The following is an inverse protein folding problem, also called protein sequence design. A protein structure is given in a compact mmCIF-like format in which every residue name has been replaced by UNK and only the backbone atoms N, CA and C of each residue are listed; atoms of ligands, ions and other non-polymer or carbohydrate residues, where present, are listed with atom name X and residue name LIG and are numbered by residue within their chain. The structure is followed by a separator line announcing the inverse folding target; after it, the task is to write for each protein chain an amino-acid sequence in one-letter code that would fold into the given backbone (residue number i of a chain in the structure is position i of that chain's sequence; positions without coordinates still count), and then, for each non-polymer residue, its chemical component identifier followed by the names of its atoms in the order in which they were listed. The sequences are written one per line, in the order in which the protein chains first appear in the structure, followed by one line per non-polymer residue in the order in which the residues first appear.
data_IF_123221533407
#
_entry.id   IF_123221533407
#
_cell.length_a   1.000
_cell.length_b   1.000
_cell.length_c   1.000
_cell.angle_alpha   90.00
_cell.angle_beta   90.00
_cell.angle_gamma   90.00
#
_symmetry.space_group_name_H-M   'P 1'
#
loop_
_entity.id
_entity.type
_entity.pdbx_description
1 polymer ?
#
# COMPACT_ATOMS: atom_id res chain seq x y z
N UNK A 1 -52.37 -10.18 33.32
CA UNK A 1 -51.69 -9.05 32.42
C UNK A 1 -50.19 -9.13 32.86
N UNK A 2 -49.13 -9.71 31.95
CA UNK A 2 -48.01 -9.46 32.43
C UNK A 2 -47.28 -10.09 30.96
N UNK A 3 -47.94 -9.30 29.32
CA UNK A 3 -47.39 -9.41 28.31
C UNK A 3 -46.39 -8.49 27.72
N UNK A 4 -46.92 -6.86 28.38
CA UNK A 4 -45.89 -6.18 27.33
C UNK A 4 -44.14 -6.06 27.63
N UNK A 5 -43.92 -6.69 28.97
CA UNK A 5 -42.95 -6.36 30.04
C UNK A 5 -41.37 -7.84 28.79
N UNK A 6 -41.96 -9.12 27.98
CA UNK A 6 -41.68 -9.89 27.73
C UNK A 6 -41.21 -9.53 26.09
N UNK A 7 -41.87 -8.57 25.44
CA UNK A 7 -41.28 -8.06 24.04
C UNK A 7 -40.74 -7.04 23.99
N UNK A 8 -40.05 -6.58 25.02
CA UNK A 8 -39.10 -5.38 24.74
C UNK A 8 -37.69 -5.86 25.47
N UNK A 9 -37.72 -7.18 25.76
CA UNK A 9 -36.67 -7.56 26.38
C UNK A 9 -35.96 -8.08 25.09
N UNK A 10 -36.90 -9.14 24.55
CA UNK A 10 -36.85 -9.54 23.07
C UNK A 10 -35.95 -8.40 22.41
N UNK A 11 -36.41 -7.66 22.08
CA UNK A 11 -36.26 -6.53 20.62
C UNK A 11 -35.16 -6.04 21.46
N UNK A 12 -34.40 -5.71 22.73
CA UNK A 12 -33.07 -5.11 23.12
C UNK A 12 -32.33 -6.01 23.13
N UNK A 13 -32.26 -7.25 23.20
CA UNK A 13 -31.31 -8.63 22.92
C UNK A 13 -31.19 -8.64 21.52
N UNK A 14 -32.03 -8.59 20.62
CA UNK A 14 -32.22 -8.66 19.29
C UNK A 14 -31.22 -7.39 18.65
N UNK A 15 -31.44 -6.34 19.03
CA UNK A 15 -30.68 -5.08 18.83
C UNK A 15 -29.03 -5.34 19.80
N UNK A 16 -28.97 -5.66 20.62
CA UNK A 16 -28.05 -5.71 21.06
C UNK A 16 -26.60 -6.93 20.26
N UNK A 17 -27.62 -7.88 19.78
CA UNK A 17 -26.82 -9.01 19.36
C UNK A 17 -26.67 -8.83 17.88
N UNK A 18 -27.58 -7.75 17.10
CA UNK A 18 -26.93 -7.01 15.82
C UNK A 18 -25.46 -5.73 16.11
N UNK A 19 -25.83 -5.15 17.08
CA UNK A 19 -24.55 -4.28 17.26
C UNK A 19 -23.20 -5.33 17.80
N UNK A 20 -23.33 -5.74 18.51
CA UNK A 20 -22.29 -7.11 19.08
C UNK A 20 -21.81 -7.83 17.80
N UNK A 21 -22.85 -8.64 16.58
CA UNK A 21 -22.65 -8.90 15.66
C UNK A 21 -22.08 -8.58 14.07
N UNK A 22 -22.37 -7.46 14.05
CA UNK A 22 -22.18 -6.31 12.80
C UNK A 22 -20.50 -6.53 12.50
N UNK A 23 -19.47 -6.21 13.58
CA UNK A 23 -18.26 -5.85 13.87
C UNK A 23 -17.88 -7.80 12.96
N UNK A 24 -18.25 -8.96 13.01
CA UNK A 24 -18.02 -10.23 12.85
C UNK A 24 -18.03 -10.33 10.94
N UNK A 25 -19.14 -9.67 10.68
CA UNK A 25 -19.84 -9.21 8.99
C UNK A 25 -18.68 -8.64 8.17
N UNK A 26 -17.59 -7.95 8.84
CA UNK A 26 -16.96 -6.89 7.64
C UNK A 26 -16.31 -7.82 7.06
N UNK A 27 -16.56 -8.14 5.70
CA UNK A 27 -15.84 -9.00 4.51
C UNK A 27 -14.79 -8.26 4.84
N UNK A 28 -13.47 -9.25 4.72
CA UNK A 28 -12.22 -9.00 4.91
C UNK A 28 -11.85 -7.96 3.70
N UNK A 29 -11.60 -6.30 4.08
CA UNK A 29 -11.62 -5.64 3.06
C UNK A 29 -10.30 -6.33 2.01
N UNK A 30 -10.61 -6.03 0.72
CA UNK A 30 -9.00 -6.77 -0.47
C UNK A 30 -8.10 -5.91 0.29
N UNK A 31 -6.82 -6.63 0.17
CA UNK A 31 -5.69 -6.42 0.28
C UNK A 31 -5.71 -5.54 -0.27
N UNK A 32 -5.91 -4.86 -1.49
CA UNK A 32 -5.77 -3.31 -2.30
C UNK A 32 -6.74 -2.69 -1.46
N UNK A 33 -8.18 -2.62 -1.08
CA UNK A 33 -8.83 -1.55 -0.14
C UNK A 33 -8.19 -1.39 0.94
N UNK A 34 -7.22 -1.99 1.33
CA UNK A 34 -6.09 -1.60 2.77
C UNK A 34 -5.31 -0.81 2.35
N UNK A 35 -4.45 -1.29 1.12
CA UNK A 35 -3.60 -0.18 0.36
C UNK A 35 -3.71 0.94 0.23
N UNK A 36 -5.44 0.94 -0.29
CA UNK A 36 -5.43 2.61 -0.50
C UNK A 36 -5.66 3.11 0.61
N UNK A 37 -6.63 2.97 1.39
CA UNK A 37 -6.81 3.28 2.49
C UNK A 37 -5.95 3.64 3.53
N UNK A 38 -4.51 3.13 3.47
CA UNK A 38 -3.48 3.36 4.37
C UNK A 38 -3.29 4.36 3.56
N UNK A 39 -2.66 4.62 2.11
CA UNK A 39 -2.44 5.65 1.52
C UNK A 39 -3.09 6.95 1.36
N UNK A 40 -4.52 6.80 1.37
CA UNK A 40 -4.91 7.63 1.78
C UNK A 40 -4.77 8.36 3.20
N UNK A 41 -4.57 7.72 3.72
CA UNK A 41 -4.37 8.22 5.40
C UNK A 41 -3.36 9.23 5.33
N UNK A 42 -2.28 8.60 4.51
CA UNK A 42 -0.45 9.08 4.53
C UNK A 42 -1.03 10.48 3.68
N UNK A 43 -1.71 10.76 2.63
CA UNK A 43 -1.98 11.72 1.84
C UNK A 43 -2.03 12.71 2.70
N UNK A 44 -3.27 12.31 3.33
CA UNK A 44 -4.01 13.16 4.15
C UNK A 44 -2.95 14.36 5.46
N UNK A 45 -2.04 13.49 5.60
CA UNK A 45 -0.98 14.08 6.59
C UNK A 45 -0.07 15.19 6.20
N UNK A 46 0.14 16.44 6.58
CA UNK A 46 0.65 17.46 6.17
C UNK A 46 2.44 16.77 5.71
N UNK A 47 3.06 17.13 4.81
CA UNK A 47 4.13 16.80 4.85
C UNK A 47 5.03 17.33 5.90
N UNK A 48 5.76 16.38 6.73
CA UNK A 48 6.70 16.63 8.00
C UNK A 48 7.62 17.45 7.46
N UNK A 49 7.66 18.89 8.25
CA UNK A 49 8.75 20.05 7.94
C UNK A 49 10.37 18.96 8.25
N UNK A 50 10.35 18.04 8.66
CA UNK A 50 11.56 17.47 8.95
C UNK A 50 11.73 15.71 8.24
N UNK A 51 13.09 15.09 7.90
CA UNK A 51 12.87 13.81 7.71
C UNK A 51 12.66 13.56 8.74
N UNK A 52 11.61 12.52 8.78
CA UNK A 52 10.83 11.34 9.88
C UNK A 52 12.01 10.53 10.39
N UNK A 53 12.81 10.71 11.13
CA UNK A 53 13.68 9.43 12.23
C UNK A 53 12.84 8.05 12.30
N UNK A 54 12.92 7.52 11.49
CA UNK A 54 12.03 6.13 11.12
C UNK A 54 12.66 4.88 11.74
N UNK A 55 12.25 5.44 13.34
CA UNK A 55 12.41 4.86 14.10
C UNK A 55 11.82 4.01 14.36
N UNK A 56 10.78 2.73 14.05
CA UNK A 56 10.10 1.90 14.75
C UNK A 56 10.07 0.58 14.50
N UNK A 57 11.03 -0.15 16.27
CA UNK A 57 11.66 -1.16 16.13
C UNK A 57 10.45 -2.45 15.67
N UNK A 58 10.88 -2.44 14.62
CA UNK A 58 9.60 -3.59 13.85
C UNK A 58 9.82 -4.97 14.51
N UNK A 59 9.23 -5.34 15.56
CA UNK A 59 9.01 -6.45 15.89
C UNK A 59 8.15 -6.98 15.10
N UNK A 60 9.12 -8.20 13.84
CA UNK A 60 8.29 -9.20 13.37
C UNK A 60 8.10 -9.40 12.09
N UNK A 61 8.34 -8.14 11.16
CA UNK A 61 8.46 -7.90 9.46
C UNK A 61 9.45 -6.86 9.38
N UNK A 62 10.10 -8.36 9.05
CA UNK A 62 11.41 -8.12 7.68
C UNK A 62 11.52 -6.26 7.02
N UNK A 63 11.87 -5.56 7.73
CA UNK A 63 11.86 -4.17 7.51
C UNK A 63 13.36 -3.88 6.96
N UNK A 64 14.21 -5.30 6.98
CA UNK A 64 15.20 -4.89 6.41
C UNK A 64 15.49 -5.42 4.34
N UNK A 65 13.80 -6.33 4.22
CA UNK A 65 13.61 -5.99 2.74
C UNK A 65 12.60 -5.11 1.86
N UNK A 66 12.99 -3.98 2.37
CA UNK A 66 12.26 -2.71 1.46
C UNK A 66 13.14 -2.04 0.23
N UNK A 67 12.28 -2.12 -0.37
CA UNK A 67 13.01 -1.90 -2.08
C UNK A 67 13.87 -0.44 -1.58
N UNK A 68 15.09 -0.29 -2.06
CA UNK A 68 15.93 1.00 -2.51
C UNK A 68 15.14 1.64 -3.52
N UNK A 69 14.58 2.68 -3.15
CA UNK A 69 13.70 3.43 -4.81
C UNK A 69 14.94 4.69 -4.64
N UNK A 70 15.86 4.70 -3.94
CA UNK A 70 16.80 5.92 -4.03
C UNK A 70 17.34 5.95 -5.94
N UNK A 71 17.25 5.32 -6.55
CA UNK A 71 17.51 4.98 -7.90
C UNK A 71 16.53 5.24 -8.79
N UNK A 72 15.51 5.68 -8.18
CA UNK A 72 14.06 6.28 -9.49
C UNK A 72 13.70 7.95 -8.43
N UNK A 73 15.08 8.15 -7.95
CA UNK A 73 14.59 9.28 -7.54
C UNK A 73 13.94 9.56 -6.12
N UNK A 74 13.43 8.42 -5.51
CA UNK A 74 12.62 8.35 -4.64
C UNK A 74 13.15 7.92 -3.04
N UNK A 75 12.50 8.88 -2.22
CA UNK A 75 13.31 8.85 -0.60
C UNK A 75 11.81 8.36 0.50
N UNK A 76 12.42 7.03 0.70
CA UNK A 76 11.45 6.91 1.96
C UNK A 76 11.70 7.87 2.84
N UNK A 77 10.15 7.74 3.46
CA UNK A 77 9.77 9.02 4.09
C UNK A 77 8.75 8.71 5.22
N UNK A 78 8.21 7.64 5.36
CA UNK A 78 7.01 7.28 5.51
C UNK A 78 7.02 5.36 5.41
N UNK A 79 6.75 4.95 6.74
CA UNK A 79 6.51 3.44 7.03
C UNK A 79 5.11 3.13 8.14
N UNK A 80 4.05 2.34 7.83
CA UNK A 80 3.00 2.08 9.08
C UNK A 80 2.64 0.99 8.19
N UNK A 81 2.00 0.19 9.54
CA UNK A 81 1.70 -0.87 9.48
C UNK A 81 -0.14 -0.98 9.20
N UNK A 82 -0.18 -2.18 9.01
CA UNK A 82 -1.94 -2.36 9.03
C UNK A 82 -2.01 -3.55 10.32
N UNK A 83 -2.44 -3.60 11.11
CA UNK A 83 -2.34 -5.08 12.00
C UNK A 83 -3.75 -5.53 11.48
N UNK A 84 -4.91 -5.15 11.31
CA UNK A 84 -6.28 -5.29 10.68
C UNK A 84 -5.88 -7.16 10.39
N UNK A 85 -4.85 -7.76 9.32
CA UNK A 85 -5.02 -8.85 8.68
C UNK A 85 -5.35 -9.69 9.28
N UNK A 86 -5.90 -11.21 9.63
CA UNK A 86 -6.07 -12.55 9.55
C UNK A 86 -4.70 -13.01 9.36
N UNK A 87 -3.34 -12.58 8.53
CA UNK A 87 -2.56 -13.13 8.63
C UNK A 87 -1.26 -12.45 8.41
N UNK A 88 -1.50 -11.47 9.51
CA UNK A 88 -1.22 -9.70 9.55
C UNK A 88 -1.26 -9.09 8.46
N UNK A 89 -1.55 -7.86 9.07
CA UNK A 89 -2.16 -6.96 7.91
C UNK A 89 -0.77 -6.79 7.13
N UNK A 90 -0.95 -5.86 5.94
CA UNK A 90 0.08 -5.10 5.29
C UNK A 90 0.33 -3.82 5.61
N UNK A 91 1.79 -3.69 5.20
CA UNK A 91 2.64 -2.56 5.78
C UNK A 91 2.91 -1.72 4.24
N UNK A 92 2.76 -0.41 4.56
CA UNK A 92 2.77 1.06 3.48
C UNK A 92 4.22 1.64 3.77
N UNK A 93 4.97 1.50 2.67
CA UNK A 93 6.05 2.45 2.67
C UNK A 93 5.74 3.93 1.64
N UNK A 94 6.29 4.44 2.12
CA UNK A 94 5.56 6.23 1.32
C UNK A 94 6.89 6.44 1.11
N UNK A 95 7.37 6.87 -0.27
CA UNK A 95 8.12 7.71 -1.14
C UNK A 95 7.81 8.82 -1.06
N UNK A 96 8.76 9.41 -1.34
CA UNK A 96 8.50 11.17 -1.75
C UNK A 96 9.76 11.16 -2.89
N UNK A 97 8.99 11.52 -4.33
CA UNK A 97 9.90 12.16 -5.25
C UNK A 97 10.33 13.17 -5.40
N UNK A 98 11.30 13.92 -6.56
CA UNK A 98 11.50 15.22 -6.85
C UNK A 98 10.26 16.34 -6.70
N UNK A 99 9.48 17.15 -6.77
CA UNK A 99 8.82 18.12 -6.44
C UNK A 99 7.57 17.91 -5.95
N UNK A 100 8.01 16.88 -4.93
CA UNK A 100 6.82 16.72 -3.66
C UNK A 100 5.65 15.42 -4.29
N UNK A 101 6.22 15.07 -5.55
CA UNK A 101 5.32 13.68 -5.91
C UNK A 101 5.49 12.31 -4.38
N UNK A 102 4.37 11.96 -4.47
CA UNK A 102 4.38 10.86 -2.95
C UNK A 102 3.78 9.43 -4.15
N UNK A 103 4.15 8.71 -3.29
CA UNK A 103 4.07 6.90 -4.05
C UNK A 103 4.23 5.96 -3.02
N UNK A 104 3.54 5.39 -2.41
CA UNK A 104 3.07 4.37 -1.90
C UNK A 104 3.72 3.10 -2.44
N UNK A 105 4.26 2.11 -1.41
CA UNK A 105 4.46 0.69 -1.97
C UNK A 105 3.77 -0.03 -0.89
N UNK A 106 2.86 -0.56 -1.15
CA UNK A 106 2.16 -1.46 -0.22
C UNK A 106 2.87 -3.08 -0.35
N UNK A 107 2.97 -4.05 1.01
CA UNK A 107 3.36 -5.21 0.84
C UNK A 107 2.64 -5.72 1.76
N UNK A 108 2.08 -6.93 1.23
CA UNK A 108 0.93 -7.52 1.97
C UNK A 108 1.00 -9.45 1.86
N UNK A 109 0.80 -10.17 2.71
CA UNK A 109 0.50 -11.90 2.47
C UNK A 109 0.35 -11.64 1.08
N UNK A 110 0.94 -13.22 0.06
CA UNK A 110 0.46 -13.29 -0.82
C UNK A 110 -1.00 -13.81 -1.18
N UNK A 111 -1.50 -12.58 -2.35
CA UNK A 111 -2.89 -12.56 -3.06
C UNK A 111 -3.02 -13.89 -3.58
N UNK A 112 -3.45 -15.04 -4.45
CA UNK A 112 -3.71 -15.37 -5.63
C UNK A 112 -4.31 -14.89 -6.89
N UNK A 113 -5.04 -13.69 -6.02
CA UNK A 113 -5.78 -13.35 -7.30
C UNK A 113 -4.93 -12.26 -7.92
N UNK A 114 -4.21 -12.05 -7.33
CA UNK A 114 -3.39 -10.82 -8.26
C UNK A 114 -2.36 -11.44 -9.24
N UNK A 115 -2.75 -11.24 -10.51
CA UNK A 115 -1.47 -11.49 -11.38
C UNK A 115 0.04 -11.41 -10.99
N UNK A 116 1.03 -12.21 -11.62
CA UNK A 116 2.29 -12.18 -11.10
C UNK A 116 2.68 -10.76 -11.92
N UNK A 117 2.70 -10.29 -12.71
CA UNK A 117 3.60 -8.32 -13.25
C UNK A 117 2.23 -7.74 -12.96
N UNK A 118 2.64 -6.69 -12.64
CA UNK A 118 2.27 -5.29 -12.61
C UNK A 118 0.78 -5.01 -13.78
N UNK A 119 0.01 -5.39 -12.77
CA UNK A 119 -1.38 -4.66 -13.58
C UNK A 119 -2.19 -3.26 -12.93
N UNK A 120 -2.25 -2.56 -14.28
CA UNK A 120 -3.23 -1.68 -13.65
C UNK A 120 -4.59 -2.07 -12.72
N UNK A 121 -4.54 -1.16 -11.86
CA UNK A 121 -5.88 -1.10 -11.55
C UNK A 121 -6.53 0.14 -10.41
N UNK A 122 -6.39 1.33 -11.49
CA UNK A 122 -6.76 2.40 -11.15
C UNK A 122 -7.98 2.97 -10.48
N UNK A 123 -7.90 3.60 -9.34
CA UNK A 123 -9.44 3.90 -8.35
C UNK A 123 -9.00 5.27 -7.65
N UNK A 124 -10.25 5.50 -7.45
CA UNK A 124 -10.16 6.71 -6.44
C UNK A 124 -9.27 7.88 -6.52
N UNK A 125 -9.23 8.39 -8.10
CA UNK A 125 -7.93 8.95 -8.51
C UNK A 125 -6.71 9.16 -8.46
N UNK A 126 -6.28 7.47 -7.90
CA UNK A 126 -5.05 6.82 -7.47
C UNK A 126 -4.42 5.70 -9.07
N UNK A 127 -3.33 6.43 -9.42
CA UNK A 127 -2.69 5.66 -10.50
C UNK A 127 -1.93 4.40 -9.55
N UNK A 128 -2.25 2.85 -10.39
CA UNK A 128 -2.31 1.85 -9.01
C UNK A 128 -1.95 0.85 -9.88
N UNK A 129 -0.38 0.49 -9.61
CA UNK A 129 -0.18 -1.36 -10.49
C UNK A 129 -0.22 -1.91 -9.26
N UNK A 130 -0.44 -3.57 -9.33
CA UNK A 130 -1.00 -4.43 -8.24
C UNK A 130 -0.33 -5.71 -8.79
N UNK A 131 0.80 -6.46 -8.27
CA UNK A 131 0.93 -7.82 -8.82
C UNK A 131 1.48 -8.60 -7.03
N UNK A 132 1.46 -9.77 -7.63
CA UNK A 132 1.93 -11.11 -6.80
C UNK A 132 3.21 -11.26 -7.12
N UNK A 133 4.28 -11.39 -6.24
CA UNK A 133 5.49 -12.29 -6.13
C UNK A 133 5.42 -13.68 -5.40
N UNK A 134 6.80 -13.97 -5.15
CA UNK A 134 6.61 -15.13 -4.35
C UNK A 134 6.44 -15.58 -3.23
N UNK A 135 6.55 -14.42 -1.94
CA UNK A 135 6.14 -14.96 -0.66
C UNK A 135 5.06 -13.57 -0.05
N UNK A 136 4.94 -12.39 -1.27
CA UNK A 136 4.20 -11.34 -0.94
C UNK A 136 3.48 -10.89 -2.14
N UNK A 137 2.18 -9.90 -2.50
CA UNK A 137 1.58 -9.11 -3.19
C UNK A 137 2.11 -7.48 -2.74
N UNK A 138 2.15 -7.21 -3.98
CA UNK A 138 2.34 -5.38 -4.10
C UNK A 138 1.28 -4.85 -4.87
N UNK A 139 0.99 -3.52 -3.89
CA UNK A 139 0.55 -2.72 -4.87
C UNK A 139 1.65 -1.13 -4.44
N UNK A 140 1.41 -0.39 -6.38
CA UNK A 140 2.31 0.57 -5.79
C UNK A 140 1.29 1.57 -6.05
N UNK A 141 1.15 2.43 -5.54
CA UNK A 141 -0.14 3.95 -5.93
C UNK A 141 0.47 5.22 -5.58
N UNK A 142 -0.24 5.84 -6.69
CA UNK A 142 0.60 7.43 -7.18
C UNK A 142 -0.64 7.98 -6.63
N UNK A 143 -0.41 9.32 -6.91
CA UNK A 143 -1.42 10.80 -6.93
C UNK A 143 -0.59 11.41 -7.68
N UNK A 144 -1.01 11.79 -8.96
CA UNK A 144 -0.38 13.09 -9.38
C UNK A 144 0.81 12.43 -10.19
N UNK A 145 0.99 10.99 -10.54
CA UNK A 145 2.17 10.79 -11.20
C UNK A 145 1.88 10.61 -12.47
N UNK A 146 2.64 10.16 -13.53
CA UNK A 146 2.65 9.90 -14.82
C UNK A 146 2.38 8.27 -15.00
N UNK A 147 1.55 7.60 -15.33
CA UNK A 147 1.38 6.83 -15.20
C UNK A 147 2.20 5.54 -15.98
N UNK A 148 3.05 6.33 -17.13
CA UNK A 148 4.55 5.66 -17.68
C UNK A 148 5.23 5.48 -16.60
N UNK A 149 5.51 6.67 -16.03
CA UNK A 149 6.75 6.52 -15.03
C UNK A 149 6.27 5.56 -13.76
N UNK A 150 5.14 5.44 -13.43
CA UNK A 150 4.36 4.73 -12.49
C UNK A 150 4.58 3.40 -13.12
N UNK A 151 4.76 3.01 -14.51
CA UNK A 151 4.69 1.71 -14.99
C UNK A 151 6.14 1.46 -14.46
N UNK A 152 7.20 2.29 -15.13
CA UNK A 152 8.50 2.09 -14.84
C UNK A 152 9.12 1.89 -13.37
N UNK A 153 8.83 2.43 -12.40
CA UNK A 153 8.99 2.15 -11.36
C UNK A 153 8.15 0.73 -10.54
N UNK A 154 7.03 0.17 -10.98
CA UNK A 154 6.28 -0.95 -10.88
C UNK A 154 6.99 -2.22 -11.56
N UNK A 155 7.43 -1.95 -12.61
CA UNK A 155 8.20 -2.88 -13.08
C UNK A 155 9.95 -3.37 -12.77
N UNK A 156 9.94 -2.05 -11.90
CA UNK A 156 11.78 -1.58 -11.33
C UNK A 156 11.65 -2.92 -10.37
N UNK A 157 10.54 -2.19 -9.34
CA UNK A 157 10.35 -3.16 -7.60
C UNK A 157 9.85 -4.77 -8.02
N UNK A 158 9.11 -5.15 -8.89
CA UNK A 158 8.86 -6.30 -9.34
C UNK A 158 9.66 -7.44 -9.68
N UNK A 159 10.65 -6.40 -10.34
CA UNK A 159 12.24 -7.51 -10.69
C UNK A 159 13.05 -7.65 -9.22
N UNK A 160 13.06 -6.34 -8.58
CA UNK A 160 14.03 -6.90 -7.00
C UNK A 160 13.21 -7.39 -6.41
N UNK A 161 12.19 -7.31 -6.23
CA UNK A 161 11.35 -8.31 -4.85
C UNK A 161 11.03 -9.56 -5.73
N UNK A 162 11.29 -10.28 -6.95
CA UNK A 162 11.41 -11.09 -7.44
C UNK A 162 12.95 -12.37 -6.93
N UNK A 163 13.91 -11.16 -6.21
CA UNK A 163 15.40 -12.30 -6.15
C UNK A 163 16.16 -12.67 -7.74
N UNK A 164 15.53 -11.85 -8.70
CA UNK A 164 16.29 -12.25 -10.02
C UNK A 164 17.71 -11.63 -9.64
N UNK A 165 18.53 -12.56 -10.24
CA UNK A 165 20.35 -12.34 -9.97
C UNK A 165 20.96 -11.48 -10.67
N UNK A 166 20.84 -9.84 -10.10
CA UNK A 166 21.77 -8.71 -10.45
C UNK A 166 20.41 -8.05 -11.48
N UNK A 167 20.37 -6.79 -10.77
CA UNK A 167 19.64 -5.63 -11.67
C UNK A 167 20.94 -5.00 -12.40
N UNK A 168 21.62 -5.50 -13.58
CA UNK A 168 22.63 -4.67 -14.09
C UNK A 168 22.50 -3.16 -14.29
N UNK A 169 23.90 -2.49 -13.50
CA UNK A 169 24.21 -1.72 -12.93
C UNK A 169 23.40 -0.28 -14.78
N UNK A 170 23.55 -1.47 -16.13
CA UNK A 170 23.43 -0.53 -17.13
C UNK A 170 22.12 -0.22 -17.49
N UNK A 171 21.00 -1.45 -17.17
CA UNK A 171 19.79 -0.76 -17.04
C UNK A 171 19.02 0.35 -15.77
N UNK A 172 19.92 0.33 -14.69
CA UNK A 172 19.63 1.72 -13.90
C UNK A 172 20.16 2.72 -14.84
N UNK A 173 21.01 2.50 -15.21
CA UNK A 173 21.98 4.01 -15.91
C UNK A 173 20.81 4.36 -17.47
N UNK A 174 20.04 3.50 -17.72
CA UNK A 174 18.67 3.51 -18.74
C UNK A 174 17.77 4.31 -18.12
N UNK A 175 17.32 3.74 -17.07
CA UNK A 175 16.32 4.64 -16.51
C UNK A 175 16.47 5.61 -15.76
N UNK A 176 17.90 6.18 -15.18
CA UNK A 176 18.62 7.62 -14.96
C UNK A 176 18.31 8.83 -16.14
N UNK A 177 18.56 7.95 -17.25
CA UNK A 177 18.51 8.54 -18.46
C UNK A 177 17.29 9.09 -18.74
N UNK A 178 16.09 8.11 -18.88
CA UNK A 178 14.89 8.63 -19.20
C UNK A 178 14.16 9.45 -18.22
N UNK A 179 14.95 10.13 -16.92
CA UNK A 179 14.40 11.32 -16.00
C UNK A 179 15.04 12.21 -16.40
N UNK A 180 15.74 12.67 -17.12
CA UNK A 180 16.47 13.88 -17.87
C UNK A 180 14.93 14.56 -19.26
N UNK A 181 14.47 13.40 -19.44
CA UNK A 181 13.81 14.21 -20.44
C UNK A 181 11.97 14.69 -20.32
N UNK A 182 11.45 14.43 -18.78
CA UNK A 182 10.18 14.97 -18.58
C UNK A 182 9.92 15.12 -17.52
N UNK A 183 8.67 15.75 -16.87
CA UNK A 183 8.29 16.31 -15.25
C UNK A 183 8.08 15.03 -14.61
N UNK A 184 9.09 14.87 -13.70
CA UNK A 184 7.91 13.63 -12.67
C UNK A 184 6.64 13.67 -12.10
N UNK A 185 6.30 14.54 -11.88
CA UNK A 185 4.44 15.25 -11.26
C UNK A 185 3.93 15.82 -12.72
N UNK A 186 2.60 15.38 -12.54
CA UNK A 186 2.00 16.26 -13.55
C UNK A 186 1.36 16.69 -12.39
N UNK A 187 1.22 18.65 -12.37
CA UNK A 187 1.08 19.14 -11.66
C UNK A 187 -1.14 19.27 -11.69
#
# INVERSE_FOLDING_TARGET
RLMPWAAALLVAAVLGAVMLGGDRLRPGASPLAAAIAAHQLWLAQSPPDAPARLGVELAGAEASSLPDLSLASLRLVHLSLDPSGRRGGGMLAGYVGPNGCRVGLWIAPADAALPAEPAMRDRDGLAIRAWRGEHASYALLGRGIDAVRLDGIAALVARITRDEPGVPREQVAALAEARSVRPACIG
#
